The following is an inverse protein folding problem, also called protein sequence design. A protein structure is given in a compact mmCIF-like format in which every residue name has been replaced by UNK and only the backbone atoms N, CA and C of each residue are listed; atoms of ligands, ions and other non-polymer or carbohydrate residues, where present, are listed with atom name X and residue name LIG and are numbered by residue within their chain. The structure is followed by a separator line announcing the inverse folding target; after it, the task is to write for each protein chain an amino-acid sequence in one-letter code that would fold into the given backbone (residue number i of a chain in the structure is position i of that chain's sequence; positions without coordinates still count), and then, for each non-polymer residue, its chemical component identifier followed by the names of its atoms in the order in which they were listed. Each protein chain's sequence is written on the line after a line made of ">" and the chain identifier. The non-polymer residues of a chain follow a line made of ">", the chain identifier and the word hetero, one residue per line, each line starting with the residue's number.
data_IF_782755682285
#
_entry.id   IF_782755682285
#
_cell.length_a   1.000
_cell.length_b   1.000
_cell.length_c   1.000
_cell.angle_alpha   90.00
_cell.angle_beta   90.00
_cell.angle_gamma   90.00
#
_symmetry.space_group_name_H-M   'P 1'
#
loop_
_entity.id
_entity.type
_entity.pdbx_description
1 polymer ?
#
# COMPACT_ATOMS: atom_id res chain seq x y z
N UNK A 1 -19.56 -19.50 -0.13
CA UNK A 1 -18.60 -19.42 -0.36
C UNK A 1 -18.55 -18.90 1.52
N UNK A 2 -17.47 -18.86 2.21
CA UNK A 2 -17.26 -18.43 3.77
C UNK A 2 -16.21 -17.76 3.97
N UNK A 3 -15.83 -16.23 4.73
CA UNK A 3 -14.65 -15.91 4.46
C UNK A 3 -14.73 -15.57 6.43
N UNK A 4 -13.67 -16.23 6.98
CA UNK A 4 -13.66 -15.50 8.44
C UNK A 4 -12.77 -14.19 8.17
N UNK A 5 -12.77 -13.35 9.07
CA UNK A 5 -12.20 -11.85 9.29
C UNK A 5 -12.84 -10.92 8.35
N UNK A 6 -11.99 -9.70 8.67
CA UNK A 6 -11.78 -8.70 7.90
C UNK A 6 -10.76 -8.78 6.45
N UNK A 7 -11.27 -7.54 5.35
CA UNK A 7 -10.73 -8.06 4.22
C UNK A 7 -10.06 -6.26 3.52
N UNK A 8 -9.12 -6.11 3.62
CA UNK A 8 -8.39 -5.19 2.85
C UNK A 8 -8.06 -5.36 1.17
N UNK A 9 -8.68 -4.52 0.56
CA UNK A 9 -7.95 -4.70 -1.05
C UNK A 9 -7.53 -3.30 -1.43
N UNK A 10 -6.59 -3.78 -2.14
CA UNK A 10 -5.66 -3.07 -3.10
C UNK A 10 -5.99 -3.25 -4.49
N UNK A 11 -6.66 -2.15 -5.52
CA UNK A 11 -7.02 -2.05 -7.01
C UNK A 11 -5.39 -2.20 -7.90
N UNK A 12 -5.80 -2.41 -9.12
CA UNK A 12 -4.44 -2.44 -9.81
C UNK A 12 -4.49 -1.03 -10.10
N UNK A 13 -5.59 -0.56 -10.34
CA UNK A 13 -5.55 0.95 -10.62
C UNK A 13 -5.78 1.78 -9.39
N UNK A 14 -4.89 2.14 -9.16
CA UNK A 14 -5.00 3.27 -7.50
C UNK A 14 -6.14 4.52 -7.74
N UNK A 15 -6.47 4.53 -6.31
CA UNK A 15 -7.66 5.86 -6.53
C UNK A 15 -7.43 6.28 -5.40
N UNK A 16 -7.49 7.60 -5.33
CA UNK A 16 -7.47 8.47 -4.13
C UNK A 16 -8.00 9.68 -4.15
N UNK A 17 -8.58 9.75 -2.61
CA UNK A 17 -9.77 10.94 -2.51
C UNK A 17 -8.88 12.63 -2.37
N UNK A 18 -9.89 13.24 -2.93
CA UNK A 18 -9.37 14.95 -2.59
C UNK A 18 -9.23 15.41 -0.96
N UNK A 19 -8.46 15.45 -0.53
CA UNK A 19 -8.22 15.83 0.47
C UNK A 19 -6.35 15.67 0.77
N UNK A 20 -5.79 15.47 2.10
CA UNK A 20 -4.38 15.26 2.51
C UNK A 20 -4.01 13.71 2.24
N UNK A 21 -2.69 13.53 1.74
CA UNK A 21 -1.92 12.35 1.81
C UNK A 21 -2.18 11.33 3.36
N UNK A 22 -2.24 12.21 4.24
CA UNK A 22 -3.03 11.28 5.73
C UNK A 22 -4.31 11.16 5.41
N UNK A 23 -5.03 12.02 5.45
CA UNK A 23 -6.32 11.76 5.16
C UNK A 23 -6.62 9.93 4.83
N UNK A 24 -6.24 10.26 3.36
CA UNK A 24 -5.83 8.99 2.56
C UNK A 24 -5.59 7.52 2.66
N UNK A 25 -4.87 7.91 3.83
CA UNK A 25 -3.96 6.93 4.69
C UNK A 25 -4.68 6.56 5.95
N UNK A 26 -5.02 7.61 6.93
CA UNK A 26 -6.08 6.95 7.68
C UNK A 26 -7.46 6.43 7.29
N UNK A 27 -8.00 7.09 6.61
CA UNK A 27 -9.37 6.74 5.72
C UNK A 27 -10.63 6.51 6.79
N UNK A 28 -10.59 7.63 7.95
CA UNK A 28 -11.36 7.57 8.54
C UNK A 28 -10.82 7.05 10.02
N UNK A 29 -9.92 6.60 10.18
CA UNK A 29 -9.10 6.00 11.51
C UNK A 29 -8.99 7.24 12.11
N UNK A 30 -8.59 6.89 13.59
CA UNK A 30 -8.00 8.13 14.17
C UNK A 30 -6.38 7.88 14.02
N UNK A 31 -5.24 8.81 14.39
CA UNK A 31 -3.81 9.02 13.94
C UNK A 31 -3.33 8.33 15.51
N UNK A 32 -3.09 7.15 14.98
CA UNK A 32 -1.53 6.80 15.73
C UNK A 32 -0.25 6.53 14.96
N UNK A 33 0.24 7.61 16.34
CA UNK A 33 1.62 7.91 15.27
C UNK A 33 3.11 7.11 15.37
N UNK A 34 2.83 6.02 15.76
CA UNK A 34 3.50 4.27 16.13
C UNK A 34 3.50 3.57 14.77
N UNK A 35 2.20 3.53 14.57
CA UNK A 35 1.40 2.83 13.57
C UNK A 35 1.45 3.59 12.79
N UNK A 36 1.01 4.89 12.06
CA UNK A 36 1.48 5.71 11.24
C UNK A 36 3.02 5.59 10.26
N UNK A 37 3.67 5.55 11.85
CA UNK A 37 5.24 5.79 10.99
C UNK A 37 5.88 4.41 10.77
N UNK A 38 5.29 3.29 11.25
CA UNK A 38 5.51 2.27 10.37
C UNK A 38 4.81 2.01 9.06
N UNK A 39 3.67 2.21 8.87
CA UNK A 39 3.08 2.21 7.40
C UNK A 39 3.48 2.98 6.53
N UNK A 40 3.95 4.50 7.29
CA UNK A 40 4.72 4.75 6.16
C UNK A 40 6.55 4.67 5.71
N UNK A 41 7.07 3.94 6.55
CA UNK A 41 8.27 2.46 6.32
C UNK A 41 8.04 1.77 5.52
N UNK A 42 6.74 1.05 5.90
CA UNK A 42 6.69 -0.47 5.02
C UNK A 42 5.92 -0.05 3.93
N UNK A 43 5.82 1.12 3.42
CA UNK A 43 5.13 1.31 1.81
C UNK A 43 5.79 2.59 1.23
N UNK A 44 7.48 2.44 1.66
CA UNK A 44 8.43 3.29 0.70
C UNK A 44 8.04 4.52 0.40
N UNK A 45 7.22 5.42 1.47
CA UNK A 45 6.86 6.90 1.01
C UNK A 45 7.48 7.63 1.86
N UNK A 46 8.70 7.75 2.94
CA UNK A 46 9.24 8.52 3.11
C UNK A 46 9.95 9.77 2.38
N UNK A 47 10.65 9.06 1.37
CA UNK A 47 11.02 10.05 0.85
C UNK A 47 10.24 10.97 -0.38
N UNK A 48 9.07 10.81 -0.67
CA UNK A 48 8.46 10.87 -1.31
C UNK A 48 7.53 11.93 -0.27
N UNK A 49 7.30 12.32 0.75
CA UNK A 49 6.90 13.13 2.00
C UNK A 49 7.77 13.87 1.99
N UNK A 50 9.09 14.11 2.93
CA UNK A 50 10.61 14.72 2.12
C UNK A 50 10.57 15.53 1.12
N UNK A 51 9.65 15.33 -0.20
CA UNK A 51 9.80 15.91 -1.28
C UNK A 51 8.19 16.89 -1.67
N UNK A 52 7.86 16.90 -0.62
CA UNK A 52 6.21 17.78 -0.67
C UNK A 52 6.65 18.88 0.18
N UNK A 53 6.25 19.83 -0.23
CA UNK A 53 6.21 21.32 0.69
C UNK A 53 6.27 20.76 2.06
N UNK A 54 4.65 20.30 2.31
CA UNK A 54 3.83 20.08 3.51
C UNK A 54 3.94 18.58 3.93
N UNK A 55 4.73 17.60 3.43
CA UNK A 55 4.87 16.34 3.55
C UNK A 55 3.45 15.79 3.80
N UNK A 56 2.60 14.94 4.56
CA UNK A 56 1.68 13.98 4.70
C UNK A 56 0.52 15.07 4.61
N UNK A 57 0.49 16.51 4.98
CA UNK A 57 -0.19 17.23 5.04
C UNK A 57 -0.61 18.18 3.77
N UNK A 58 -0.13 17.25 2.84
CA UNK A 58 -0.03 18.22 0.99
C UNK A 58 -1.57 17.69 0.85
N UNK A 59 -1.97 18.39 0.27
CA UNK A 59 -3.36 18.61 -0.66
C UNK A 59 -3.37 18.24 -1.76
N UNK A 60 -4.12 16.77 -1.95
CA UNK A 60 -4.11 16.32 -3.09
C UNK A 60 -5.55 16.42 -3.73
N UNK A 61 -5.03 17.30 -4.91
CA UNK A 61 -6.81 17.22 -5.96
C UNK A 61 -7.27 16.38 -6.09
N UNK A 62 -8.19 16.55 -7.07
CA UNK A 62 -9.31 15.06 -7.33
C UNK A 62 -7.88 14.50 -8.26
N UNK A 63 -8.69 12.99 -7.73
CA UNK A 63 -8.36 11.84 -8.75
C UNK A 63 -6.85 11.94 -8.16
N UNK A 64 -6.04 12.69 -7.45
CA UNK A 64 -4.89 12.21 -7.09
C UNK A 64 -4.02 13.36 -8.28
N UNK A 65 -4.63 14.23 -9.16
CA UNK A 65 -3.65 14.73 -10.28
C UNK A 65 -1.94 15.10 -9.77
N UNK A 66 -2.19 15.66 -8.77
CA UNK A 66 -0.72 15.52 -7.94
C UNK A 66 0.56 14.78 -7.62
N UNK A 67 -0.05 13.47 -7.80
CA UNK A 67 1.00 11.90 -7.61
C UNK A 67 1.00 11.10 -8.43
N UNK A 68 2.47 10.91 -8.85
CA UNK A 68 3.01 9.93 -9.69
C UNK A 68 1.71 8.32 -9.60
N UNK A 69 2.08 7.65 -10.70
CA UNK A 69 1.01 6.45 -10.61
C UNK A 69 1.87 5.70 -9.36
N UNK A 70 3.03 5.23 -9.47
CA UNK A 70 3.73 4.75 -8.42
C UNK A 70 3.12 4.84 -6.99
N UNK A 71 3.56 7.09 -6.81
CA UNK A 71 3.10 7.27 -5.65
C UNK A 71 1.43 6.89 -5.25
N UNK A 72 0.69 6.74 -5.94
CA UNK A 72 -0.71 6.59 -5.34
C UNK A 72 -0.48 5.23 -5.17
N UNK A 73 -0.12 4.19 -5.88
CA UNK A 73 -0.02 3.03 -5.74
C UNK A 73 0.52 2.85 -3.77
N UNK A 74 1.62 3.43 -3.70
CA UNK A 74 1.99 3.65 -2.66
C UNK A 74 0.81 3.95 -1.25
N UNK A 75 0.90 4.99 -1.74
CA UNK A 75 -0.57 5.43 -0.92
C UNK A 75 -2.03 4.77 -0.56
N UNK A 76 -2.20 3.68 -1.48
CA UNK A 76 -3.38 3.06 -1.35
C UNK A 76 -2.80 1.45 -0.57
N UNK A 77 -1.27 1.25 -0.83
CA UNK A 77 -1.08 0.28 -0.33
C UNK A 77 -0.78 0.34 1.19
N UNK A 78 -0.40 1.84 1.65
CA UNK A 78 -0.98 2.63 3.10
C UNK A 78 -1.87 2.46 3.80
N UNK A 79 -2.98 3.27 2.68
CA UNK A 79 -4.34 2.71 3.26
C UNK A 79 -4.69 1.46 3.28
N UNK A 80 -4.38 0.29 3.11
CA UNK A 80 -4.78 -0.95 3.63
C UNK A 80 -3.75 -1.30 4.28
N UNK A 81 -3.08 -1.50 4.94
CA UNK A 81 -2.25 -1.61 5.35
C UNK A 81 -2.63 -0.96 7.17
N UNK A 82 -2.74 0.31 7.16
CA UNK A 82 -3.45 1.06 8.57
C UNK A 82 -4.85 0.76 8.68
N UNK A 83 -5.39 -0.05 7.93
CA UNK A 83 -6.88 -0.74 8.11
C UNK A 83 -6.61 -1.98 8.97
N UNK A 84 -5.27 -2.46 8.88
CA UNK A 84 -4.68 -3.77 9.78
C UNK A 84 -5.67 -5.16 9.49
N UNK A 85 -6.66 -5.08 8.35
CA UNK A 85 -7.27 -6.36 7.93
C UNK A 85 -6.64 -7.71 8.49
N UNK A 86 -7.42 -8.70 8.31
CA UNK A 86 -6.80 -10.21 8.33
C UNK A 86 -6.53 -10.77 7.26
N UNK A 87 -7.34 -10.19 6.26
CA UNK A 87 -7.00 -11.28 5.03
C UNK A 87 -6.97 -9.29 3.91
N UNK A 88 -5.92 -9.82 2.95
CA UNK A 88 -5.15 -8.75 1.65
C UNK A 88 -5.36 -9.39 0.41
N UNK A 89 -6.01 -8.60 -0.30
CA UNK A 89 -6.19 -9.12 -1.77
C UNK A 89 -5.72 -7.71 -2.43
N UNK A 90 -4.34 -8.16 -3.03
CA UNK A 90 -3.91 -7.32 -3.78
C UNK A 90 -3.73 -8.03 -4.79
N UNK A 91 -4.11 -6.95 -6.16
CA UNK A 91 -4.23 -7.07 -7.44
C UNK A 91 -2.94 -6.32 -8.14
N UNK A 92 -2.51 -6.92 -8.66
CA UNK A 92 -1.29 -6.14 -9.34
C UNK A 92 -0.49 -4.85 -8.80
N UNK A 93 -0.28 -5.17 -7.06
CA UNK A 93 0.23 -3.72 -6.35
C UNK A 93 1.11 -2.89 -6.78
N UNK A 94 2.38 -3.54 -7.61
CA UNK A 94 3.30 -2.98 -7.99
C UNK A 94 3.60 -2.26 -9.54
N UNK A 95 2.32 -3.18 -10.36
CA UNK A 95 2.77 -2.56 -11.74
C UNK A 95 2.99 -1.05 -12.14
N UNK A 96 2.74 0.16 -11.29
CA UNK A 96 3.24 1.04 -11.45
C UNK A 96 4.41 1.54 -10.69
N UNK A 97 5.01 0.66 -10.53
CA UNK A 97 6.05 1.13 -9.19
C UNK A 97 7.74 0.83 -10.13
N UNK A 98 8.60 0.86 -9.69
CA UNK A 98 9.99 0.99 -11.03
C UNK A 98 10.42 -0.53 -9.77
N UNK A 99 11.55 -1.29 -10.17
CA UNK A 99 11.80 -2.30 -9.68
C UNK A 99 12.66 -2.24 -8.75
N UNK A 100 13.32 -0.96 -8.34
CA UNK A 100 14.21 -1.43 -7.19
C UNK A 100 13.14 -0.98 -5.96
N UNK A 101 12.22 0.41 -6.32
CA UNK A 101 11.35 0.39 -5.37
C UNK A 101 10.14 -0.80 -5.22
N UNK A 102 9.85 -1.54 -5.97
CA UNK A 102 8.89 -3.06 -5.94
C UNK A 102 9.58 -3.99 -5.11
N UNK A 103 10.92 -3.80 -5.27
CA UNK A 103 11.28 -5.43 -4.23
C UNK A 103 11.61 -4.78 -2.94
N UNK A 104 11.91 -3.67 -2.68
CA UNK A 104 11.57 -3.16 -1.52
C UNK A 104 10.22 -3.13 -0.51
N UNK A 105 9.47 -2.64 -1.53
CA UNK A 105 7.67 -2.55 -0.91
C UNK A 105 7.57 -4.27 -1.16
N UNK A 106 8.00 -5.51 -1.66
CA UNK A 106 7.39 -6.71 -1.47
C UNK A 106 8.34 -7.05 -0.50
N UNK A 107 9.92 -6.74 -0.05
CA UNK A 107 10.43 -7.07 1.61
C UNK A 107 9.52 -6.64 2.38
N UNK A 108 9.80 -4.68 2.62
CA UNK A 108 9.17 -4.18 3.76
C UNK A 108 7.20 -4.65 4.21
N UNK A 109 6.70 -4.62 2.93
CA UNK A 109 5.04 -4.81 3.11
C UNK A 109 4.81 -6.21 2.94
N UNK A 110 4.94 -7.00 2.45
CA UNK A 110 4.05 -8.44 1.79
C UNK A 110 4.83 -9.18 2.96
N UNK A 111 6.65 -9.73 2.99
CA UNK A 111 6.94 -10.48 3.77
C UNK A 111 7.26 -9.96 4.70
N UNK A 112 7.53 -8.69 5.31
CA UNK A 112 7.30 -8.15 7.24
C UNK A 112 6.31 -7.75 7.65
N UNK A 113 5.62 -6.96 7.15
CA UNK A 113 4.54 -6.07 7.52
C UNK A 113 3.38 -6.76 7.66
N UNK A 114 2.86 -8.10 6.56
CA UNK A 114 2.08 -9.07 6.62
C UNK A 114 2.70 -10.07 6.50
N UNK A 115 3.97 -10.62 7.47
CA UNK A 115 4.09 -11.53 7.94
C UNK A 115 2.93 -12.60 8.03
N UNK A 116 2.16 -11.97 9.06
CA UNK A 116 1.29 -12.90 10.29
C UNK A 116 -0.08 -12.72 9.42
N UNK A 117 -0.53 -12.12 8.22
CA UNK A 117 -1.92 -11.78 7.64
C UNK A 117 -1.99 -13.01 6.26
N UNK A 118 -3.32 -12.87 6.15
CA UNK A 118 -3.49 -14.04 5.04
C UNK A 118 -3.37 -12.83 3.99
N UNK A 119 -2.09 -13.08 2.51
CA UNK A 119 -2.25 -12.47 1.81
C UNK A 119 -2.76 -13.42 0.32
N UNK A 120 -3.30 -13.10 -0.71
CA UNK A 120 -3.79 -13.12 -2.02
C UNK A 120 -2.94 -12.08 -2.87
N UNK A 121 -2.08 -11.99 -3.74
CA UNK A 121 -1.11 -11.36 -4.13
C UNK A 121 -1.01 -11.79 -6.01
N UNK A 122 -1.71 -10.56 -6.38
CA UNK A 122 -1.78 -11.19 -7.98
C UNK A 122 -0.62 -10.49 -8.94
N UNK A 123 -0.01 -10.76 -9.51
CA UNK A 123 1.32 -10.45 -10.50
C UNK A 123 1.62 -11.40 -11.19
N UNK A 124 2.23 -10.07 -12.52
CA UNK A 124 2.50 -10.58 -13.79
C UNK A 124 4.32 -11.37 -13.21
N UNK A 125 4.83 -10.34 -12.09
CA UNK A 125 6.32 -10.20 -11.77
C UNK A 125 6.61 -11.65 -11.15
N UNK A 126 7.20 -12.68 -11.72
CA UNK A 126 7.68 -13.77 -11.72
C UNK A 126 8.61 -14.00 -10.68
N UNK A 127 9.54 -12.76 -10.49
CA UNK A 127 10.78 -12.81 -9.56
C UNK A 127 10.24 -12.94 -7.92
N UNK A 128 8.40 -12.86 -7.70
CA UNK A 128 8.37 -12.74 -6.25
C UNK A 128 7.83 -13.78 -5.72
N UNK A 129 7.28 -14.93 -6.93
CA UNK A 129 6.67 -16.48 -6.32
C UNK A 129 7.76 -17.16 -5.51
N UNK A 130 9.06 -17.12 -5.70
CA UNK A 130 9.87 -18.00 -5.19
C UNK A 130 9.48 -17.71 -3.08
N UNK A 131 8.99 -16.53 -3.03
CA UNK A 131 8.63 -15.94 -1.50
C UNK A 131 7.14 -16.87 -1.42
N UNK A 132 6.38 -17.60 -2.10
CA UNK A 132 5.26 -17.33 -1.73
C UNK A 132 5.02 -19.03 -1.23
N UNK A 133 3.52 -19.02 -0.37
CA UNK A 133 3.34 -20.35 0.03
C UNK A 133 2.74 -21.80 -1.14
N UNK A 134 1.87 -21.01 -1.81
CA UNK A 134 0.88 -21.26 -3.26
C UNK A 134 1.07 -20.74 -4.12
N UNK A 135 1.23 -21.37 -5.37
CA UNK A 135 1.20 -20.77 -6.57
C UNK A 135 -0.07 -21.11 -7.10
N UNK A 136 -1.17 -20.26 -7.80
CA UNK A 136 -2.30 -21.08 -8.42
C UNK A 136 -1.72 -20.12 -10.17
N UNK A 137 -1.96 -21.16 -11.11
CA UNK A 137 -2.23 -20.72 -12.32
C UNK A 137 -3.56 -21.32 -13.28
#
# INVERSE_FOLDING_TARGET
>A
VSVCGSSAYVSQSAWIQSGTIEENILFGSPKDKAKYKNVIHACSLKKDLELFSHGDQTIIGDRGINLSGGQKQRVQLARALYQDADIYLLDDPFSAVDAHTGSELFREYILTALANKTVIFVTHQVEFLPATDLILV
#
